data_IF_131486435917
#
_entry.id   IF_131486435917
#
_cell.length_a   1.000
_cell.length_b   1.000
_cell.length_c   1.000
_cell.angle_alpha   90.00
_cell.angle_beta   90.00
_cell.angle_gamma   90.00
#
_symmetry.space_group_name_H-M   'P 1'
#
loop_
_entity.id
_entity.type
_entity.pdbx_description
1 polymer ?
#
# COMPACT_ATOMS: atom_id res chain seq x y z
N UNK A 1 -9.61 6.86 18.02
CA UNK A 1 -8.36 6.28 17.07
C UNK A 1 -9.26 4.87 16.11
N UNK A 2 -8.41 5.42 14.90
CA UNK A 2 -8.81 4.53 13.41
C UNK A 2 -7.97 3.31 13.78
N UNK A 3 -8.10 2.13 14.03
CA UNK A 3 -7.15 0.93 13.89
C UNK A 3 -7.16 0.48 11.51
N UNK A 4 -5.88 0.52 11.82
CA UNK A 4 -5.17 0.52 10.36
C UNK A 4 -6.70 -0.82 9.77
N UNK A 5 -7.51 -0.54 8.97
CA UNK A 5 -8.19 -1.34 8.24
C UNK A 5 -7.50 -2.88 7.46
N UNK A 6 -7.69 -3.77 7.91
CA UNK A 6 -6.65 -5.06 7.06
C UNK A 6 -6.89 -5.46 5.97
N UNK A 7 -7.85 -4.93 5.05
CA UNK A 7 -8.17 -5.19 4.10
C UNK A 7 -8.93 -3.76 2.83
N UNK A 8 -8.93 -3.55 2.34
CA UNK A 8 -9.81 -2.69 1.28
C UNK A 8 -9.77 -2.61 -0.10
N UNK A 9 -10.61 -2.32 -0.62
CA UNK A 9 -11.27 -2.50 -2.02
C UNK A 9 -10.97 -1.20 -2.54
N UNK A 10 -10.59 -0.93 -3.82
CA UNK A 10 -10.03 -0.14 -4.66
C UNK A 10 -10.29 0.01 -6.34
N UNK A 11 -10.77 0.90 -7.13
CA UNK A 11 -11.20 1.12 -7.96
C UNK A 11 -10.04 2.10 -8.64
N UNK A 12 -9.70 1.42 -9.84
CA UNK A 12 -8.16 2.03 -10.19
C UNK A 12 -8.59 1.75 -11.98
N UNK A 13 -8.46 3.23 -12.78
CA UNK A 13 -8.18 2.86 -13.70
C UNK A 13 -9.61 1.78 -14.41
N UNK A 14 -10.83 1.62 -13.65
CA UNK A 14 -11.92 0.61 -14.29
C UNK A 14 -11.63 -0.76 -13.93
N UNK A 15 -10.66 -0.94 -12.83
CA UNK A 15 -10.41 -2.29 -12.47
C UNK A 15 -10.46 -2.51 -11.26
N UNK A 16 -11.01 -3.55 -10.32
CA UNK A 16 -10.98 -3.67 -9.15
C UNK A 16 -9.65 -4.28 -8.57
N UNK A 17 -8.91 -3.31 -7.14
CA UNK A 17 -7.91 -4.07 -6.69
C UNK A 17 -8.28 -3.95 -5.13
N UNK A 18 -7.08 -5.14 -4.92
CA UNK A 18 -7.17 -5.10 -2.98
C UNK A 18 -5.82 -4.88 -2.66
N UNK A 19 -6.07 -3.98 -1.47
CA UNK A 19 -5.56 -3.56 -0.78
C UNK A 19 -5.78 -4.03 0.33
N UNK A 20 -3.76 -4.94 1.27
CA UNK A 20 -3.88 -5.24 2.55
C UNK A 20 -2.85 -4.97 3.17
N UNK A 21 -3.04 -4.66 4.44
CA UNK A 21 -2.04 -3.94 5.34
C UNK A 21 -1.72 -4.80 6.23
N UNK A 22 -0.95 -5.61 6.14
CA UNK A 22 -0.61 -7.02 7.26
C UNK A 22 0.67 -7.37 8.01
N UNK A 23 0.03 -7.42 9.21
CA UNK A 23 1.58 -7.48 10.39
C UNK A 23 2.48 -8.33 9.84
N UNK A 24 3.62 -8.24 9.97
CA UNK A 24 4.58 -9.52 9.67
C UNK A 24 5.71 -9.31 10.61
N UNK A 25 4.91 -9.98 12.17
CA UNK A 25 5.69 -9.98 13.60
C UNK A 25 6.53 -11.72 13.42
N UNK A 26 6.65 -12.27 12.44
CA UNK A 26 7.14 -13.26 12.26
C UNK A 26 8.34 -13.42 11.66
N UNK A 27 8.65 -12.04 11.01
CA UNK A 27 10.03 -11.47 10.33
C UNK A 27 10.91 -10.41 10.91
N UNK A 28 9.81 -9.51 12.17
CA UNK A 28 10.68 -8.92 12.87
C UNK A 28 9.66 -8.17 13.35
N UNK A 29 9.86 -7.93 14.64
CA UNK A 29 9.04 -6.98 15.48
C UNK A 29 8.59 -5.28 14.66
N UNK A 30 7.21 -5.28 14.98
CA UNK A 30 6.62 -3.81 13.88
C UNK A 30 6.73 -3.92 12.52
N UNK A 31 6.67 -4.97 12.20
CA UNK A 31 6.61 -5.17 10.62
C UNK A 31 6.20 -5.01 10.38
N UNK A 32 5.94 -4.06 9.10
CA UNK A 32 4.30 -4.33 7.92
C UNK A 32 4.58 -4.71 6.86
N UNK A 33 3.75 -5.16 5.69
CA UNK A 33 3.36 -5.52 4.81
C UNK A 33 2.23 -4.47 3.85
N UNK A 34 2.74 -4.34 2.99
CA UNK A 34 1.35 -3.08 2.57
C UNK A 34 1.59 -3.88 0.97
N UNK A 35 0.31 -4.98 1.00
CA UNK A 35 0.05 -5.13 -0.77
C UNK A 35 -1.10 -4.85 -1.80
N UNK A 36 -0.83 -4.10 -2.33
CA UNK A 36 -1.80 -4.30 -3.74
C UNK A 36 -1.74 -5.43 -4.80
N UNK A 37 -3.26 -5.91 -4.72
CA UNK A 37 -3.11 -7.15 -6.09
C UNK A 37 -4.65 -6.96 -6.55
N UNK A 38 -4.41 -7.36 -7.99
CA UNK A 38 -5.98 -7.32 -8.79
C UNK A 38 -7.07 -8.38 -8.35
N UNK A 39 -8.42 -7.74 -8.34
CA UNK A 39 -8.98 -8.39 -7.33
C UNK A 39 -9.60 -9.62 -8.25
N UNK A 40 -9.04 -9.79 -9.65
CA UNK A 40 -9.26 -10.91 -10.24
C UNK A 40 -8.72 -11.85 -9.83
N UNK A 41 -8.81 -13.21 -9.80
CA UNK A 41 -7.87 -13.77 -9.99
C UNK A 41 -6.96 -14.52 -10.40
N UNK A 42 -6.59 -14.02 -12.15
CA UNK A 42 -5.52 -13.71 -13.24
C UNK A 42 -5.51 -12.51 -13.61
N UNK A 43 -6.03 -11.49 -12.93
CA UNK A 43 -5.24 -10.15 -12.93
C UNK A 43 -4.51 -10.00 -12.90
N UNK A 44 -3.54 -9.08 -13.51
CA UNK A 44 -2.04 -8.21 -13.17
C UNK A 44 -2.03 -6.87 -13.11
N UNK A 45 -1.91 -5.85 -11.87
CA UNK A 45 -0.79 -5.03 -11.97
C UNK A 45 0.11 -4.63 -13.05
N UNK A 46 -0.58 -3.89 -13.98
CA UNK A 46 0.40 -3.30 -14.92
C UNK A 46 1.37 -2.37 -14.73
N UNK A 47 2.29 -2.77 -15.25
CA UNK A 47 3.55 -1.50 -14.99
C UNK A 47 3.31 -0.06 -15.20
N UNK A 48 4.44 0.74 -14.67
CA UNK A 48 4.01 2.05 -13.96
C UNK A 48 3.16 2.29 -12.75
N UNK A 49 2.67 1.11 -11.78
CA UNK A 49 1.90 0.97 -11.03
C UNK A 49 2.50 1.71 -9.61
N UNK A 50 2.26 2.26 -8.76
CA UNK A 50 3.63 2.59 -7.28
C UNK A 50 2.46 2.59 -5.94
N UNK A 51 3.23 2.15 -5.01
CA UNK A 51 2.61 1.77 -3.84
C UNK A 51 3.92 2.90 -3.16
N UNK A 52 3.34 3.76 -2.09
CA UNK A 52 4.70 4.88 -1.47
C UNK A 52 3.55 4.76 -0.06
N UNK A 53 4.43 5.13 1.05
CA UNK A 53 4.48 5.60 2.02
C UNK A 53 5.27 6.74 2.27
N UNK A 54 4.59 8.02 2.92
CA UNK A 54 4.81 9.42 2.79
C UNK A 54 4.74 9.25 4.59
N UNK A 55 5.51 10.44 5.37
CA UNK A 55 5.44 10.96 6.04
C UNK A 55 4.33 11.91 6.45
N UNK A 56 4.08 12.28 7.60
CA UNK A 56 2.85 12.77 7.81
C UNK A 56 2.58 13.97 6.93
N UNK A 57 3.92 14.92 6.66
CA UNK A 57 4.17 15.85 6.05
C UNK A 57 3.86 16.15 4.38
N UNK A 58 4.36 14.34 4.03
CA UNK A 58 4.04 13.83 2.46
C UNK A 58 5.80 13.97 2.10
N UNK A 59 6.54 13.93 2.79
CA UNK A 59 7.85 13.24 2.24
C UNK A 59 8.08 12.46 2.07
N UNK A 60 8.91 11.77 1.18
CA UNK A 60 9.10 10.41 0.90
C UNK A 60 10.83 10.52 1.62
N UNK A 61 10.62 9.00 1.71
CA UNK A 61 11.86 8.59 2.86
C UNK A 61 12.89 7.57 2.13
N UNK A 62 13.72 6.76 2.62
CA UNK A 62 14.46 5.60 1.48
C UNK A 62 13.73 4.34 1.93
N UNK A 63 13.33 3.69 0.66
CA UNK A 63 12.41 2.54 0.28
C UNK A 63 11.25 2.43 0.65
N UNK A 64 10.22 3.67 0.89
CA UNK A 64 9.28 4.04 1.10
C UNK A 64 8.11 4.17 -0.40
N UNK A 65 8.33 3.26 -1.19
CA UNK A 65 7.76 3.24 -2.66
C UNK A 65 7.95 1.74 -2.99
N UNK A 66 6.97 0.81 -3.57
CA UNK A 66 7.23 0.04 -4.29
C UNK A 66 6.56 0.22 -6.28
N UNK A 67 7.34 -0.39 -7.11
CA UNK A 67 6.94 0.34 -8.61
C UNK A 67 7.12 -1.03 -9.07
N UNK A 68 5.85 -1.42 -9.88
CA UNK A 68 5.60 -2.12 -10.68
C UNK A 68 6.31 -1.66 -12.21
N UNK A 69 7.68 -2.22 -12.22
CA UNK A 69 7.88 -2.06 -13.76
C UNK A 69 7.84 -2.98 -15.43
N UNK A 70 7.07 -3.89 -14.87
CA UNK A 70 6.18 -4.82 -15.66
C UNK A 70 4.95 -5.25 -15.02
N UNK A 71 4.18 -6.22 -15.82
CA UNK A 71 3.14 -6.39 -15.04
C UNK A 71 3.42 -7.54 -14.00
N UNK A 72 2.92 -7.37 -12.81
CA UNK A 72 2.84 -8.48 -11.45
C UNK A 72 1.46 -8.94 -11.00
N UNK A 73 1.53 -10.11 -10.48
CA UNK A 73 0.38 -10.44 -9.78
C UNK A 73 0.29 -9.38 -8.42
N UNK A 74 1.20 -9.30 -8.07
CA UNK A 74 1.45 -8.02 -6.65
C UNK A 74 2.17 -7.61 -6.73
N UNK A 75 1.94 -6.14 -6.13
CA UNK A 75 2.89 -5.17 -5.63
C UNK A 75 3.08 -4.68 -3.86
N UNK A 76 4.25 -5.50 -3.50
CA UNK A 76 4.16 -5.03 -1.94
C UNK A 76 5.69 -4.09 -1.58
N UNK A 77 5.58 -3.43 -0.23
CA UNK A 77 5.99 -2.60 0.07
C UNK A 77 6.35 -3.50 1.75
N UNK A 78 7.38 -3.71 2.18
CA UNK A 78 7.72 -4.25 3.32
C UNK A 78 8.35 -3.02 4.15
N UNK A 79 8.03 -2.95 5.66
CA UNK A 79 9.00 -1.63 6.38
C UNK A 79 8.43 -1.73 7.63
N UNK A 80 9.98 -1.93 8.07
CA UNK A 80 9.72 -1.90 10.26
C UNK A 80 9.29 -0.43 10.68
N UNK A 81 8.05 -0.30 10.65
CA UNK A 81 7.67 1.02 11.63
C UNK A 81 7.23 1.19 13.08
N UNK A 82 7.90 2.29 13.48
CA UNK A 82 8.03 2.31 14.51
C UNK A 82 6.17 2.81 15.37
N UNK A 83 5.89 2.22 16.67
CA UNK A 83 4.63 2.43 17.25
C UNK A 83 4.50 3.75 17.31
N UNK A 84 3.65 4.37 17.09
CA UNK A 84 2.70 5.81 16.92
C UNK A 84 3.27 6.52 16.39
N UNK A 85 3.53 5.95 14.92
CA UNK A 85 3.85 6.56 13.77
C UNK A 85 2.81 6.98 12.81
N UNK A 86 2.73 7.87 11.97
CA UNK A 86 2.10 8.68 10.83
C UNK A 86 2.10 8.66 10.09
N UNK A 87 1.63 7.97 9.16
CA UNK A 87 2.09 7.63 7.81
C UNK A 87 1.11 7.84 6.48
N UNK A 88 1.61 8.54 5.31
CA UNK A 88 0.80 8.46 4.42
C UNK A 88 0.88 7.47 3.53
N UNK A 89 -0.36 6.93 3.09
CA UNK A 89 -0.50 6.08 2.18
C UNK A 89 -0.57 6.71 0.87
N UNK A 90 -0.08 6.28 -0.22
CA UNK A 90 -0.75 6.95 -1.95
C UNK A 90 0.06 5.41 -2.95
N UNK A 91 -0.97 5.80 -3.55
CA UNK A 91 -1.17 4.77 -4.94
C UNK A 91 -1.19 5.30 -6.16
N UNK A 92 -0.80 5.13 -7.04
CA UNK A 92 -0.39 5.92 -8.63
C UNK A 92 -0.87 4.67 -9.51
N UNK A 93 -1.25 4.54 -10.51
CA UNK A 93 -2.31 5.87 -10.88
C UNK A 93 -3.73 5.90 -9.19
N UNK A 94 -4.29 7.14 -9.09
CA UNK A 94 -4.99 7.48 -7.88
C UNK A 94 -5.79 6.74 -8.41
N UNK A 95 -6.29 5.51 -6.85
CA UNK A 95 -7.79 5.26 -7.27
C UNK A 95 -8.83 6.01 -7.52
N UNK A 96 -10.43 5.48 -7.89
CA UNK A 96 -11.57 6.36 -8.41
C UNK A 96 -12.41 6.72 -6.76
N UNK A 97 -12.52 7.94 -6.38
CA UNK A 97 -13.15 8.18 -5.72
C UNK A 97 -12.21 7.96 -4.13
N UNK A 98 -10.89 7.99 -4.35
CA UNK A 98 -9.90 7.55 -3.01
C UNK A 98 -9.50 9.21 -2.70
N UNK A 99 -9.94 9.43 -0.95
CA UNK A 99 -8.96 10.40 -0.52
C UNK A 99 -7.79 9.68 0.26
N UNK A 100 -6.41 10.20 0.16
CA UNK A 100 -5.41 10.08 0.27
C UNK A 100 -4.98 9.91 2.38
N UNK A 101 -4.93 8.32 2.46
CA UNK A 101 -5.31 7.87 3.83
C UNK A 101 -4.13 7.87 4.86
N UNK A 102 -4.74 8.52 6.02
CA UNK A 102 -3.58 8.46 6.78
C UNK A 102 -3.46 7.40 8.01
N UNK A 103 -2.61 6.76 8.05
CA UNK A 103 -2.36 5.33 8.75
C UNK A 103 -1.54 5.80 10.14
N UNK A 104 -1.80 4.99 11.07
CA UNK A 104 -1.38 5.17 12.83
C UNK A 104 -0.96 4.17 12.94
N UNK A 105 0.32 3.74 13.39
CA UNK A 105 0.73 2.73 13.63
C UNK A 105 0.76 2.40 15.08
#
# INVERSE_FOLDING_TARGET
MLSVLPLRQLEIVGQEYLLSIIPQANIAPNTWQFELRNKRKSGLIPGGFKLRLLTEAGESFPNNEAIATEAVESLYLTLSIKPKTILMLEIEPIPENYHREILIF
#
